data_IF_195312980267
#
_entry.id   IF_195312980267
#
_cell.length_a   1.000
_cell.length_b   1.000
_cell.length_c   1.000
_cell.angle_alpha   90.00
_cell.angle_beta   90.00
_cell.angle_gamma   90.00
#
_symmetry.space_group_name_H-M   'P 1'
#
loop_
_entity.id
_entity.type
_entity.pdbx_description
1 polymer ?
#
# COMPACT_ATOMS: atom_id res chain seq x y z
N UNK A 1 -24.18 9.72 28.02
CA UNK A 1 -25.39 10.08 28.77
C UNK A 1 -26.58 9.10 28.69
N UNK A 2 -27.74 8.94 29.83
CA UNK A 2 -29.28 8.51 29.46
C UNK A 2 -30.02 8.55 28.56
N UNK A 3 -29.62 9.20 27.50
CA UNK A 3 -30.23 10.42 26.86
C UNK A 3 -29.46 9.56 25.30
N UNK A 4 -28.16 8.94 25.29
CA UNK A 4 -27.67 8.60 24.25
C UNK A 4 -27.93 6.98 24.10
N UNK A 5 -28.02 6.37 25.52
CA UNK A 5 -28.36 4.93 25.46
C UNK A 5 -29.83 5.00 25.12
N UNK A 6 -30.71 5.48 25.06
CA UNK A 6 -31.90 5.49 25.06
C UNK A 6 -32.15 5.68 23.00
N UNK A 7 -31.59 6.85 22.83
CA UNK A 7 -31.03 6.64 21.37
C UNK A 7 -31.06 5.56 20.55
N UNK A 8 -29.81 4.98 21.12
CA UNK A 8 -28.89 4.15 20.37
C UNK A 8 -29.56 2.45 20.92
N UNK A 9 -30.71 2.17 21.85
CA UNK A 9 -31.13 0.90 22.33
C UNK A 9 -30.04 -0.05 23.07
N UNK A 10 -29.09 1.32 23.59
CA UNK A 10 -28.43 0.52 25.00
C UNK A 10 -28.98 -0.20 26.04
N UNK A 11 -28.83 -1.85 26.23
CA UNK A 11 -29.82 -2.38 27.26
C UNK A 11 -28.52 -2.36 28.34
N UNK A 12 -28.77 -1.64 29.47
CA UNK A 12 -28.01 -1.90 30.71
C UNK A 12 -27.62 -3.38 31.64
N UNK A 13 -28.73 -3.96 31.17
CA UNK A 13 -29.02 -5.51 32.19
C UNK A 13 -28.23 -6.27 31.38
N UNK A 14 -28.27 -6.11 29.99
CA UNK A 14 -27.71 -6.78 29.09
C UNK A 14 -25.96 -6.69 29.50
N UNK A 15 -25.51 -5.43 29.51
CA UNK A 15 -24.58 -4.96 29.28
C UNK A 15 -24.05 -5.36 30.85
N UNK A 16 -24.55 -5.24 31.79
CA UNK A 16 -24.06 -5.89 33.44
C UNK A 16 -23.92 -7.57 33.43
N UNK A 17 -24.76 -8.31 32.94
CA UNK A 17 -24.96 -9.63 32.45
C UNK A 17 -23.21 -9.78 31.86
N UNK A 18 -23.32 -9.49 30.38
CA UNK A 18 -21.70 -9.57 29.93
C UNK A 18 -20.42 -9.32 30.28
N UNK A 19 -20.84 -8.00 31.47
CA UNK A 19 -19.54 -7.45 31.96
C UNK A 19 -19.06 -9.00 33.48
N UNK A 20 -20.22 -9.14 34.14
CA UNK A 20 -20.19 -10.14 35.41
C UNK A 20 -19.41 -11.56 34.00
N UNK A 21 -20.06 -11.85 33.12
CA UNK A 21 -19.52 -13.58 32.31
C UNK A 21 -17.62 -13.12 32.00
N UNK A 22 -17.75 -11.84 31.80
CA UNK A 22 -16.34 -11.65 31.41
C UNK A 22 -15.52 -11.88 32.57
N UNK A 23 -15.83 -11.16 33.39
CA UNK A 23 -15.09 -11.01 35.00
C UNK A 23 -14.91 -12.61 35.77
N UNK A 24 -16.33 -13.48 35.71
CA UNK A 24 -16.20 -14.62 35.82
C UNK A 24 -15.52 -15.81 34.85
N UNK A 25 -14.65 -15.54 34.10
CA UNK A 25 -13.83 -16.05 33.09
C UNK A 25 -12.46 -16.30 32.97
N UNK A 26 -11.90 -16.17 33.94
CA UNK A 26 -10.31 -16.16 34.62
C UNK A 26 -9.62 -17.17 33.15
N UNK A 27 -10.21 -17.88 32.18
CA UNK A 27 -9.39 -18.46 31.11
C UNK A 27 -9.36 -17.41 29.70
N UNK A 28 -10.45 -16.13 29.87
CA UNK A 28 -10.40 -15.38 29.04
C UNK A 28 -9.76 -14.71 28.16
N UNK A 29 -8.45 -14.20 29.00
CA UNK A 29 -7.11 -13.82 28.65
C UNK A 29 -6.42 -14.56 27.77
N UNK A 30 -6.46 -15.63 28.83
CA UNK A 30 -5.90 -16.89 27.88
C UNK A 30 -6.11 -17.11 26.41
N UNK A 31 -7.23 -17.45 26.60
CA UNK A 31 -8.01 -17.32 24.97
C UNK A 31 -7.83 -16.45 24.42
N UNK A 32 -8.12 -15.51 24.79
CA UNK A 32 -7.89 -13.64 23.56
C UNK A 32 -5.90 -14.25 23.11
N UNK A 33 -5.46 -14.16 23.92
CA UNK A 33 -3.93 -14.78 23.65
C UNK A 33 -3.96 -15.60 22.54
N UNK A 34 -4.57 -16.68 23.02
CA UNK A 34 -4.28 -17.86 21.89
C UNK A 34 -4.76 -17.40 20.47
N UNK A 35 -6.54 -16.96 20.60
CA UNK A 35 -6.85 -16.53 19.24
C UNK A 35 -5.80 -15.27 18.18
N UNK A 36 -5.52 -14.48 19.31
CA UNK A 36 -4.18 -13.29 18.70
C UNK A 36 -2.81 -13.64 18.53
N UNK A 37 -2.62 -14.63 18.95
CA UNK A 37 -0.98 -15.17 18.97
C UNK A 37 -0.25 -14.62 17.46
N UNK A 38 -0.26 -15.98 17.05
CA UNK A 38 0.30 -16.65 15.70
C UNK A 38 -0.57 -16.36 14.66
N UNK A 39 -0.35 -15.14 13.79
CA UNK A 39 -1.16 -15.60 12.40
C UNK A 39 -0.38 -15.30 11.56
N UNK A 40 -0.01 -16.60 10.86
CA UNK A 40 0.99 -16.29 9.86
C UNK A 40 0.22 -15.90 8.78
N UNK A 41 0.65 -14.33 7.87
CA UNK A 41 0.44 -14.34 6.73
C UNK A 41 1.44 -14.24 6.14
N UNK A 42 1.40 -14.39 4.72
CA UNK A 42 2.53 -14.49 3.65
C UNK A 42 3.15 -13.53 3.60
N UNK A 43 4.45 -13.69 3.82
CA UNK A 43 5.46 -12.60 4.04
C UNK A 43 5.63 -11.34 2.42
N UNK A 44 5.46 -10.60 2.85
CA UNK A 44 5.41 -9.21 1.74
C UNK A 44 6.87 -9.22 1.51
N UNK A 45 7.25 -9.72 0.31
CA UNK A 45 8.60 -9.48 -0.33
C UNK A 45 8.47 -8.02 -0.89
N UNK A 46 7.28 -7.36 -1.21
CA UNK A 46 7.40 -6.13 -1.86
C UNK A 46 7.65 -4.78 -0.75
N UNK A 47 8.84 -3.87 -0.54
CA UNK A 47 8.76 -3.15 -0.01
C UNK A 47 8.12 -1.86 -0.07
N UNK A 48 6.78 -1.71 -0.90
CA UNK A 48 5.92 -1.21 -1.08
C UNK A 48 5.16 -1.20 -0.37
N UNK A 49 4.76 -2.94 -0.25
CA UNK A 49 3.45 -3.37 0.50
C UNK A 49 3.81 -3.50 1.97
N UNK A 50 4.65 -3.26 2.38
CA UNK A 50 5.54 -4.06 3.99
C UNK A 50 5.81 -2.80 4.85
N UNK A 51 4.66 -1.45 5.04
CA UNK A 51 4.91 -0.71 5.45
C UNK A 51 4.83 -0.93 7.28
N UNK A 52 3.97 -1.97 7.26
CA UNK A 52 3.62 -2.96 8.87
C UNK A 52 5.05 -4.22 9.22
N UNK A 53 5.41 -4.32 8.49
CA UNK A 53 6.77 -5.51 9.16
C UNK A 53 7.88 -4.87 9.92
N UNK A 54 7.61 -3.66 10.20
CA UNK A 54 8.70 -3.57 11.41
C UNK A 54 8.55 -1.62 11.27
N UNK A 55 8.87 -1.42 12.62
CA UNK A 55 9.62 0.17 12.72
C UNK A 55 10.88 0.35 12.28
N UNK A 56 11.03 1.44 11.55
CA UNK A 56 12.42 1.88 11.57
C UNK A 56 13.33 2.25 12.76
N UNK A 57 14.50 1.97 12.93
CA UNK A 57 15.20 2.18 13.83
C UNK A 57 15.64 4.21 13.73
N UNK A 58 15.96 4.53 14.81
CA UNK A 58 16.47 5.85 15.40
C UNK A 58 17.93 6.48 14.19
N UNK A 59 18.50 4.93 13.92
CA UNK A 59 19.45 5.47 12.74
C UNK A 59 19.36 5.55 11.37
N UNK A 60 17.93 4.62 11.03
CA UNK A 60 17.28 4.56 9.87
C UNK A 60 16.90 6.00 9.54
N UNK A 61 16.31 6.41 10.45
CA UNK A 61 15.23 7.65 10.48
C UNK A 61 16.03 8.66 10.50
N UNK A 62 17.45 8.73 10.98
CA UNK A 62 17.89 10.09 10.61
C UNK A 62 18.76 10.46 8.92
N UNK A 63 18.66 9.26 8.52
CA UNK A 63 19.25 8.90 7.25
C UNK A 63 18.52 8.97 6.31
N UNK A 64 16.95 8.32 6.17
CA UNK A 64 15.45 9.17 5.73
C UNK A 64 15.54 10.86 6.02
N UNK A 65 15.79 11.24 6.80
CA UNK A 65 15.55 12.86 7.26
C UNK A 65 16.24 13.74 6.09
N UNK A 66 17.48 12.84 5.90
CA UNK A 66 19.16 13.64 5.05
C UNK A 66 18.31 12.99 3.31
N UNK A 67 17.59 11.77 3.91
CA UNK A 67 17.30 11.73 1.84
C UNK A 67 16.21 13.05 1.75
N UNK A 68 15.54 12.97 2.83
CA UNK A 68 14.52 13.98 2.42
C UNK A 68 14.83 15.58 2.11
N UNK A 69 16.37 15.59 2.60
CA UNK A 69 17.07 17.23 2.04
C UNK A 69 17.36 17.13 1.07
N UNK A 70 17.48 16.22 0.63
CA UNK A 70 19.02 15.92 -0.12
C UNK A 70 18.43 16.81 -1.56
N UNK A 71 18.91 17.37 -2.21
CA UNK A 71 18.46 17.85 -4.23
C UNK A 71 18.44 16.25 -4.51
N UNK A 72 17.92 16.40 -6.11
CA UNK A 72 17.53 15.28 -6.55
C UNK A 72 19.16 15.15 -7.29
N UNK A 73 20.14 15.50 -7.82
CA UNK A 73 21.35 15.61 -7.90
C UNK A 73 22.04 15.13 -6.94
N UNK A 74 21.74 15.09 -5.65
CA UNK A 74 22.62 15.09 -4.24
C UNK A 74 22.23 13.39 -3.94
N UNK A 75 20.99 13.41 -4.35
CA UNK A 75 20.04 11.92 -3.89
C UNK A 75 20.93 10.50 -5.22
N UNK A 76 21.33 11.20 -6.31
CA UNK A 76 21.73 9.91 -7.48
C UNK A 76 23.36 9.80 -6.86
N UNK A 77 24.02 10.44 -5.51
CA UNK A 77 25.28 10.54 -5.52
C UNK A 77 25.57 9.72 -3.89
N UNK A 78 24.11 9.59 -3.34
CA UNK A 78 23.63 9.55 -1.77
C UNK A 78 24.16 8.06 -1.91
N UNK A 79 24.41 7.11 -0.81
CA UNK A 79 24.71 5.72 -0.42
C UNK A 79 24.80 5.78 1.00
N UNK A 80 23.36 6.31 1.74
CA UNK A 80 23.02 5.90 3.03
C UNK A 80 22.96 4.39 3.49
N UNK A 81 24.06 4.32 4.75
CA UNK A 81 24.20 2.41 5.02
C UNK A 81 22.73 2.71 6.16
N UNK A 82 21.71 2.36 5.22
CA UNK A 82 20.50 1.67 5.67
C UNK A 82 20.77 0.02 6.93
N UNK A 83 19.86 0.22 7.60
CA UNK A 83 19.73 -1.01 8.62
C UNK A 83 18.57 -2.06 8.09
N UNK A 84 17.67 -1.27 7.69
CA UNK A 84 16.26 -1.93 7.02
C UNK A 84 16.91 -1.89 5.76
N UNK A 85 16.30 -3.44 5.28
CA UNK A 85 16.43 -4.19 4.15
C UNK A 85 15.24 -3.25 3.34
N UNK A 86 14.33 -2.48 3.33
CA UNK A 86 13.10 -2.16 2.57
C UNK A 86 13.67 -0.64 2.20
N UNK A 87 14.55 0.37 2.83
CA UNK A 87 15.07 1.59 2.43
C UNK A 87 15.87 1.46 1.14
N UNK A 88 16.68 0.62 0.77
CA UNK A 88 17.61 0.85 -0.13
C UNK A 88 16.97 1.11 -1.55
N UNK A 89 15.91 -0.42 -1.16
CA UNK A 89 14.72 -0.40 -2.62
C UNK A 89 14.21 0.75 -2.96
N UNK A 90 12.98 0.99 -1.52
CA UNK A 90 12.40 2.47 -1.29
C UNK A 90 13.22 3.27 -2.19
N UNK A 91 14.46 3.63 -1.51
CA UNK A 91 15.04 5.13 -2.06
C UNK A 91 15.34 5.24 -3.74
N UNK A 92 15.50 3.81 -4.25
CA UNK A 92 15.65 3.83 -5.71
C UNK A 92 14.13 3.93 -6.22
N UNK A 93 13.15 3.48 -6.02
CA UNK A 93 12.11 3.24 -6.58
C UNK A 93 11.47 4.86 -6.39
N UNK A 94 11.55 5.58 -4.96
CA UNK A 94 11.75 7.23 -5.22
C UNK A 94 12.35 7.72 -5.73
N UNK A 95 13.69 7.58 -6.19
CA UNK A 95 14.36 8.39 -7.17
C UNK A 95 13.52 8.32 -8.85
N UNK A 96 13.78 6.66 -8.98
CA UNK A 96 13.00 6.56 -9.84
C UNK A 96 11.46 7.12 -10.63
N UNK A 97 10.62 7.19 -9.43
CA UNK A 97 9.18 7.82 -9.74
C UNK A 97 9.50 9.37 -9.79
N UNK A 98 9.92 10.02 -8.89
CA UNK A 98 10.46 11.38 -8.98
C UNK A 98 11.09 12.09 -10.00
N UNK A 99 12.22 11.57 -10.02
CA UNK A 99 13.33 12.11 -10.65
C UNK A 99 14.37 11.16 -12.21
N UNK A 100 13.53 10.44 -12.68
CA UNK A 100 13.84 9.52 -13.65
C UNK A 100 15.11 9.65 -14.27
N UNK A 101 15.16 11.38 -14.35
CA UNK A 101 16.51 11.99 -15.34
C UNK A 101 17.93 12.12 -14.87
N UNK A 102 17.90 12.01 -13.15
CA UNK A 102 19.36 10.93 -12.35
C UNK A 102 19.43 9.63 -12.65
N UNK A 103 18.73 8.91 -12.88
CA UNK A 103 18.90 7.38 -13.17
C UNK A 103 20.22 7.59 -14.06
N UNK A 104 21.23 6.67 -13.84
CA UNK A 104 22.23 6.42 -15.02
C UNK A 104 21.56 5.13 -15.66
N UNK A 105 22.19 5.08 -16.75
CA UNK A 105 22.06 3.71 -18.11
C UNK A 105 21.32 2.52 -17.31
N UNK A 106 22.21 2.02 -16.32
CA UNK A 106 21.68 0.53 -15.62
C UNK A 106 20.25 0.93 -14.29
N UNK A 107 20.48 1.95 -14.10
CA UNK A 107 19.25 1.97 -13.25
C UNK A 107 17.78 2.35 -13.76
N UNK A 108 18.51 3.17 -15.23
CA UNK A 108 16.88 3.38 -16.10
C UNK A 108 16.24 1.83 -16.74
N UNK A 109 17.76 0.79 -16.79
CA UNK A 109 17.09 0.08 -17.22
C UNK A 109 16.43 -1.46 -16.53
N UNK A 110 16.92 -1.29 -15.14
CA UNK A 110 16.33 -1.89 -14.35
C UNK A 110 14.63 -1.04 -13.64
N UNK A 111 14.80 0.08 -13.81
CA UNK A 111 13.53 0.72 -13.53
C UNK A 111 12.43 0.62 -14.59
N UNK A 112 12.83 0.36 -16.42
CA UNK A 112 11.89 -0.02 -16.91
C UNK A 112 11.67 -1.83 -16.68
N UNK A 113 12.53 -2.57 -16.26
CA UNK A 113 12.44 -4.46 -16.19
C UNK A 113 11.05 -4.01 -14.86
N UNK A 114 11.33 -3.08 -14.03
CA UNK A 114 10.39 -3.21 -13.03
C UNK A 114 8.98 -2.63 -13.08
N UNK A 115 9.38 -1.57 -14.20
CA UNK A 115 7.71 -1.12 -14.62
C UNK A 115 7.23 -2.34 -15.44
N UNK A 116 8.06 -2.70 -16.71
CA UNK A 116 7.36 -3.79 -17.17
C UNK A 116 6.17 -4.82 -16.05
N UNK A 117 7.22 -5.25 -15.46
CA UNK A 117 6.91 -6.68 -14.46
C UNK A 117 5.20 -5.91 -13.42
N UNK A 118 5.64 -4.85 -12.92
CA UNK A 118 4.35 -3.96 -12.09
C UNK A 118 3.30 -3.61 -12.92
N UNK A 119 3.22 -3.69 -14.38
CA UNK A 119 2.03 -3.69 -14.80
C UNK A 119 1.81 -4.85 -15.42
N UNK A 120 2.19 -5.57 -15.98
CA UNK A 120 1.71 -6.77 -17.00
C UNK A 120 1.99 -8.32 -15.72
N UNK A 121 2.73 -8.37 -15.02
CA UNK A 121 2.70 -9.43 -14.14
C UNK A 121 1.54 -9.58 -13.01
N UNK A 122 0.45 -10.71 -12.76
CA UNK A 122 -0.45 -10.48 -11.53
C UNK A 122 0.42 -10.47 -10.12
N UNK A 123 1.40 -10.73 -10.17
CA UNK A 123 2.53 -11.18 -9.05
C UNK A 123 3.80 -9.83 -8.71
N UNK A 124 3.27 -9.08 -10.13
CA UNK A 124 4.15 -7.56 -9.93
C UNK A 124 3.93 -6.74 -8.87
N UNK A 125 2.81 -6.60 -8.21
CA UNK A 125 2.65 -6.28 -7.09
C UNK A 125 1.34 -4.99 -7.38
N UNK A 126 1.34 -4.79 -8.52
CA UNK A 126 -0.11 -4.00 -9.08
C UNK A 126 -1.52 -4.84 -8.88
N UNK A 127 -2.32 -4.06 -8.20
CA UNK A 127 -3.78 -4.14 -7.74
C UNK A 127 -4.75 -4.68 -9.22
N UNK A 128 -3.99 -4.11 -10.08
CA UNK A 128 -3.97 -4.72 -11.75
C UNK A 128 -3.43 -4.19 -12.68
N UNK A 129 -3.44 -5.22 -13.74
CA UNK A 129 -2.35 -5.90 -14.87
C UNK A 129 -2.94 -4.73 -15.89
N UNK A 130 -2.02 -4.59 -16.78
CA UNK A 130 -2.70 -3.66 -17.94
C UNK A 130 -3.60 -4.25 -18.68
N UNK A 131 -3.52 -5.66 -18.93
CA UNK A 131 -4.48 -6.69 -19.31
C UNK A 131 -6.11 -6.74 -18.65
N UNK A 132 -5.74 -6.97 -17.57
CA UNK A 132 -7.00 -6.88 -16.64
C UNK A 132 -7.86 -5.21 -16.55
N UNK A 133 -6.90 -4.50 -16.67
CA UNK A 133 -7.42 -2.81 -17.26
C UNK A 133 -7.92 -2.49 -18.14
N UNK A 134 -7.57 -2.70 -19.42
CA UNK A 134 -8.07 -3.07 -20.83
C UNK A 134 -9.44 -3.36 -20.97
N UNK A 135 -9.65 -5.16 -20.17
CA UNK A 135 -10.57 -5.63 -20.15
C UNK A 135 -12.14 -4.66 -19.06
N UNK A 136 -11.57 -4.56 -18.22
CA UNK A 136 -12.31 -3.60 -17.32
C UNK A 136 -12.88 -2.37 -18.45
N UNK A 137 -11.99 -1.63 -18.90
CA UNK A 137 -12.86 -0.35 -19.31
C UNK A 137 -13.61 -0.69 -20.63
N UNK A 138 -13.28 -2.15 -21.38
CA UNK A 138 -13.69 -2.00 -23.20
C UNK A 138 -15.52 -2.87 -22.07
N UNK A 139 -15.52 -3.17 -21.11
CA UNK A 139 -16.88 -3.29 -20.73
C UNK A 139 -17.83 -2.25 -20.04
N UNK A 140 -17.05 -1.20 -19.63
CA UNK A 140 -17.49 0.22 -19.09
C UNK A 140 -18.01 0.95 -20.47
N UNK A 141 -17.44 1.10 -21.57
CA UNK A 141 -17.57 1.26 -22.80
C UNK A 141 -19.00 0.97 -23.64
N UNK A 142 -19.57 0.15 -23.32
CA UNK A 142 -20.42 0.16 -23.76
C UNK A 142 -22.03 0.05 -22.69
N UNK A 143 -21.48 0.20 -21.40
CA UNK A 143 -22.48 0.44 -20.50
C UNK A 143 -23.49 2.01 -20.99
N UNK A 144 -24.44 1.43 -21.16
CA UNK A 144 -25.73 2.86 -21.27
C UNK A 144 -25.55 3.51 -19.99
N UNK A 145 -25.63 3.38 -19.17
CA UNK A 145 -25.71 3.92 -17.87
C UNK A 145 -25.05 5.28 -17.69
N UNK A 146 -23.98 5.27 -18.39
CA UNK A 146 -22.48 6.12 -18.48
C UNK A 146 -22.68 7.52 -18.80
N UNK A 147 -22.83 8.15 -18.10
CA UNK A 147 -22.82 9.77 -18.66
C UNK A 147 -21.70 10.30 -20.16
N UNK A 148 -21.74 11.44 -19.88
CA UNK A 148 -21.12 11.99 -21.28
C UNK A 148 -19.54 11.89 -20.58
N UNK A 149 -19.53 12.98 -19.72
CA UNK A 149 -18.29 13.03 -18.31
C UNK A 149 -17.42 12.00 -18.33
N UNK A 150 -18.49 10.46 -17.78
CA UNK A 150 -17.64 9.22 -17.17
C UNK A 150 -17.11 8.46 -18.95
N UNK A 151 -18.05 8.79 -19.97
CA UNK A 151 -17.12 8.01 -21.20
C UNK A 151 -16.12 8.46 -21.43
N UNK A 152 -15.99 9.96 -21.55
CA UNK A 152 -14.90 10.87 -21.74
C UNK A 152 -13.46 10.45 -21.07
N UNK A 153 -14.06 10.13 -19.82
CA UNK A 153 -12.83 9.63 -18.95
C UNK A 153 -12.57 8.34 -19.20
N UNK A 154 -13.42 7.46 -19.47
CA UNK A 154 -13.14 6.02 -19.96
C UNK A 154 -12.26 6.08 -21.35
N UNK A 155 -12.64 6.89 -21.98
CA UNK A 155 -11.93 6.73 -23.42
C UNK A 155 -10.20 7.31 -22.65
N UNK A 156 -10.11 8.58 -22.35
CA UNK A 156 -8.65 9.14 -21.75
C UNK A 156 -7.97 7.70 -21.10
N UNK A 157 -8.90 7.27 -20.03
CA UNK A 157 -7.85 5.81 -19.62
C UNK A 157 -7.37 4.76 -20.80
N UNK A 158 -8.30 4.49 -21.73
CA UNK A 158 -8.06 3.74 -22.93
C UNK A 158 -6.97 3.87 -23.34
N UNK A 159 -6.60 5.03 -23.51
CA UNK A 159 -5.25 5.86 -24.75
C UNK A 159 -4.13 5.76 -23.77
N UNK A 160 -4.36 5.92 -22.06
CA UNK A 160 -2.97 5.89 -21.24
C UNK A 160 -2.33 5.22 -21.29
N UNK A 161 -2.28 4.10 -21.39
CA UNK A 161 -1.58 2.91 -21.64
C UNK A 161 -0.40 3.31 -22.88
N UNK A 162 -0.57 4.03 -23.80
CA UNK A 162 -0.07 4.55 -24.75
C UNK A 162 0.93 5.70 -24.21
N UNK A 163 0.85 6.39 -23.67
CA UNK A 163 1.46 7.50 -22.80
C UNK A 163 2.79 7.26 -21.84
N UNK A 164 1.99 5.96 -21.56
CA UNK A 164 3.27 5.06 -20.76
C UNK A 164 4.13 4.36 -21.52
N UNK A 165 4.12 3.91 -22.29
CA UNK A 165 5.02 3.33 -23.78
C UNK A 165 4.18 1.78 -23.36
N UNK A 166 3.06 1.32 -23.24
CA UNK A 166 2.41 -0.18 -23.49
C UNK A 166 0.92 0.35 -24.78
#
# INVERSE_FOLDING_TARGET
>A
TDAAREEWALDSVLEQRHLQAIHNAPELQKKIQQVFGERHFEETTDPDQNLYGGFLSNNDRRLCEQVLRSSPEELSKLHPAFEDVRLPELLFRYRARNWPQTLSTDERQRWEEYRRIRLTDPAGGGSITLAEYRRQLSRMVIDPELTEEQRQLVDALLDWPQEIGF
#
